data_IF_320484954620
#
_entry.id   IF_320484954620
#
_cell.length_a   1.000
_cell.length_b   1.000
_cell.length_c   1.000
_cell.angle_alpha   90.00
_cell.angle_beta   90.00
_cell.angle_gamma   90.00
#
_symmetry.space_group_name_H-M   'P 1'
#
loop_
_entity.id
_entity.type
_entity.pdbx_description
1 polymer ?
#
# COMPACT_ATOMS: atom_id res chain seq x y z
N UNK A 1 1.59 -0.53 14.13
CA UNK A 1 1.23 -0.38 12.46
C UNK A 1 2.96 -0.47 12.04
N UNK A 2 3.20 -0.76 11.11
CA UNK A 2 4.55 -1.42 9.93
C UNK A 2 4.53 0.21 9.41
N UNK A 3 6.00 0.52 9.74
CA UNK A 3 6.02 1.98 8.82
C UNK A 3 6.77 1.24 7.66
N UNK A 4 7.15 0.21 7.30
CA UNK A 4 7.22 -0.72 5.93
C UNK A 4 5.77 -0.88 5.73
N UNK A 5 4.79 -1.04 5.61
CA UNK A 5 3.49 -1.45 5.10
C UNK A 5 3.29 0.06 4.74
N UNK A 6 3.10 0.86 5.37
CA UNK A 6 3.01 2.56 5.12
C UNK A 6 4.00 3.17 4.00
N UNK A 7 4.76 2.55 4.29
CA UNK A 7 6.09 2.84 2.83
C UNK A 7 5.39 2.27 1.39
N UNK A 8 5.56 0.39 1.60
CA UNK A 8 5.34 0.62 0.63
C UNK A 8 4.11 0.57 -0.14
N UNK A 9 2.80 1.11 0.47
CA UNK A 9 1.42 1.67 0.26
C UNK A 9 1.44 2.86 -0.61
N UNK A 10 2.53 3.91 -0.04
CA UNK A 10 2.77 4.85 -0.92
C UNK A 10 3.17 4.79 -1.81
N UNK A 11 4.48 3.75 -1.84
CA UNK A 11 5.39 3.86 -3.24
C UNK A 11 4.28 3.41 -4.29
N UNK A 12 3.70 1.97 -4.45
CA UNK A 12 3.12 1.70 -5.26
C UNK A 12 2.03 2.61 -5.48
N UNK A 13 1.24 3.42 -4.86
CA UNK A 13 0.17 4.90 -5.22
C UNK A 13 0.59 5.94 -5.71
N UNK A 14 1.85 6.04 -5.17
CA UNK A 14 2.61 7.13 -6.04
C UNK A 14 3.49 7.09 -7.39
N UNK A 15 3.89 5.76 -7.41
CA UNK A 15 4.33 5.06 -9.04
C UNK A 15 3.47 5.31 -9.77
N UNK A 16 2.13 5.17 -9.39
CA UNK A 16 0.75 5.02 -10.20
C UNK A 16 0.27 5.80 -10.85
N UNK A 17 0.24 7.10 -9.66
CA UNK A 17 0.25 8.80 -9.87
C UNK A 17 0.98 9.34 -10.70
N UNK A 18 2.46 8.87 -10.28
CA UNK A 18 3.41 9.47 -11.28
C UNK A 18 3.25 8.92 -13.19
N UNK A 19 2.72 7.63 -13.08
CA UNK A 19 2.20 6.94 -14.13
C UNK A 19 0.92 7.12 -14.82
N UNK A 20 0.11 8.24 -14.62
CA UNK A 20 -0.99 9.04 -15.00
C UNK A 20 -2.16 8.37 -14.86
N UNK A 21 -2.24 6.71 -14.02
CA UNK A 21 -3.44 5.72 -13.77
C UNK A 21 -3.93 6.18 -12.63
N UNK A 22 -3.31 6.75 -11.40
CA UNK A 22 -4.32 7.11 -10.14
C UNK A 22 -4.28 8.73 -10.19
N UNK A 23 -5.65 9.05 -9.80
CA UNK A 23 -5.27 10.68 -9.27
C UNK A 23 -4.50 10.92 -7.80
N UNK A 24 -4.00 12.35 -7.41
CA UNK A 24 -3.55 12.60 -6.46
C UNK A 24 -4.48 12.77 -5.00
N UNK A 25 -5.31 12.78 -5.49
CA UNK A 25 -6.26 12.31 -3.81
C UNK A 25 -7.01 10.53 -3.81
N UNK A 26 -6.12 9.96 -4.58
CA UNK A 26 -6.48 8.96 -4.54
C UNK A 26 -5.70 8.22 -3.82
N UNK A 27 -4.42 8.90 -3.53
CA UNK A 27 -3.34 8.29 -3.21
C UNK A 27 -3.49 8.02 -1.78
N UNK A 28 -4.17 8.97 -1.14
CA UNK A 28 -4.64 8.63 0.12
C UNK A 28 -5.05 7.47 0.27
N UNK A 29 -6.64 7.22 -0.51
CA UNK A 29 -7.69 6.76 -0.47
C UNK A 29 -6.96 4.87 -0.32
N UNK A 30 -5.79 5.10 -1.25
CA UNK A 30 -5.22 3.69 -1.04
C UNK A 30 -4.55 2.94 -0.11
N UNK A 31 -3.25 4.21 0.34
CA UNK A 31 -2.70 3.61 1.69
C UNK A 31 -3.83 3.25 2.59
N UNK A 32 -4.77 4.28 2.87
CA UNK A 32 -6.06 4.31 4.14
C UNK A 32 -6.33 2.47 4.21
N UNK A 33 -6.75 1.99 2.86
CA UNK A 33 -6.82 0.85 2.59
C UNK A 33 -6.53 -0.23 3.04
N UNK A 34 -5.35 0.12 2.29
CA UNK A 34 -3.68 -0.59 2.40
C UNK A 34 -4.12 -1.06 3.66
N UNK A 35 -3.82 -0.12 4.65
CA UNK A 35 -3.43 -0.16 6.12
C UNK A 35 -4.46 -0.37 6.91
N UNK A 36 -5.44 -0.46 6.65
CA UNK A 36 -6.85 -1.21 7.12
C UNK A 36 -7.09 -2.83 6.79
N UNK A 37 -6.62 -3.34 5.59
CA UNK A 37 -6.93 -4.27 5.03
C UNK A 37 -5.82 -5.49 5.49
N UNK A 38 -4.20 -4.59 5.80
CA UNK A 38 -3.49 -5.61 6.37
C UNK A 38 -2.84 -5.66 8.08
N UNK A 39 -3.99 -4.99 8.65
CA UNK A 39 -4.54 -4.85 10.08
C UNK A 39 -3.31 -4.86 10.72
N UNK A 40 -3.33 -5.26 12.31
CA UNK A 40 -2.22 -5.11 13.15
C UNK A 40 -1.22 -6.61 12.72
N UNK A 41 -0.09 -5.73 12.76
CA UNK A 41 1.68 -7.03 12.94
C UNK A 41 2.33 -6.42 13.89
N UNK A 42 2.66 -7.74 14.70
CA UNK A 42 3.81 -7.67 15.23
C UNK A 42 4.46 -7.43 14.43
N UNK A 43 6.13 -6.63 14.36
CA UNK A 43 7.05 -6.59 13.48
C UNK A 43 8.41 -6.87 14.38
N UNK A 44 8.91 -7.99 14.97
CA UNK A 44 10.13 -7.73 15.99
C UNK A 44 11.27 -8.73 15.20
N UNK A 45 11.58 -8.46 14.38
CA UNK A 45 12.14 -9.22 12.88
C UNK A 45 12.63 -8.74 11.78
N UNK A 46 13.39 -8.82 11.22
CA UNK A 46 13.84 -8.35 9.74
C UNK A 46 12.85 -9.10 8.53
N UNK A 47 12.60 -10.13 9.05
CA UNK A 47 11.54 -10.83 8.29
C UNK A 47 10.13 -10.93 8.10
N UNK A 48 10.02 -10.40 9.72
CA UNK A 48 8.36 -9.85 9.83
C UNK A 48 8.40 -8.22 9.10
N UNK A 49 9.22 -7.62 8.59
CA UNK A 49 9.59 -6.46 8.06
C UNK A 49 9.28 -6.63 6.62
N UNK A 50 10.10 -7.43 5.99
CA UNK A 50 10.08 -7.77 4.28
C UNK A 50 8.63 -8.58 4.38
N UNK A 51 8.19 -9.18 4.97
CA UNK A 51 6.71 -9.72 5.07
C UNK A 51 5.66 -8.57 5.42
N UNK A 52 5.53 -7.60 5.91
CA UNK A 52 4.62 -6.37 6.07
C UNK A 52 4.75 -5.37 4.92
N UNK A 53 6.22 -5.33 4.15
CA UNK A 53 6.62 -4.85 2.76
C UNK A 53 5.70 -5.51 1.58
N UNK A 54 5.88 -6.55 1.49
CA UNK A 54 5.59 -7.52 0.25
C UNK A 54 4.20 -7.50 0.56
N UNK A 55 3.23 -7.82 1.70
CA UNK A 55 1.66 -7.64 1.48
C UNK A 55 1.10 -6.17 1.63
N UNK A 56 1.92 -5.38 1.57
CA UNK A 56 1.31 -4.06 1.56
C UNK A 56 1.31 -3.50 0.31
N UNK A 57 2.35 -4.03 -0.37
CA UNK A 57 2.36 -4.09 -2.10
C UNK A 57 1.32 -4.90 -2.82
N UNK A 58 1.30 -6.11 -2.17
CA UNK A 58 0.08 -7.00 -3.05
C UNK A 58 -1.25 -5.98 -2.78
N UNK A 59 -1.41 -5.72 -1.62
CA UNK A 59 -2.86 -5.39 -1.26
C UNK A 59 -3.08 -3.71 -2.23
N UNK A 60 -1.96 -3.13 -2.07
CA UNK A 60 -2.10 -1.29 -2.44
C UNK A 60 -2.43 -1.33 -4.29
N UNK A 61 -1.53 -2.62 -4.59
CA UNK A 61 -2.19 -2.99 -6.14
C UNK A 61 -3.40 -3.46 -6.33
N UNK A 62 -4.02 -4.04 -5.46
CA UNK A 62 -5.35 -4.58 -5.70
C UNK A 62 -6.22 -2.75 -5.15
N UNK A 63 -6.09 -2.53 -4.82
CA UNK A 63 -6.29 -1.25 -4.68
C UNK A 63 -7.01 -0.30 -5.56
N UNK A 64 -5.49 -0.03 -6.22
CA UNK A 64 -5.24 1.34 -7.20
C UNK A 64 -6.03 -0.04 -8.25
N UNK A 65 -6.14 -1.35 -8.29
CA UNK A 65 -6.93 -2.26 -9.78
C UNK A 65 -8.19 -1.36 -9.42
N UNK A 66 -8.87 -1.22 -8.54
CA UNK A 66 -10.79 -1.22 -7.98
C UNK A 66 -10.78 0.50 -7.82
N UNK A 67 -9.66 1.18 -8.27
CA UNK A 67 -9.81 2.76 -8.37
C UNK A 67 -9.54 2.59 -9.74
N UNK A 68 -8.92 2.05 -10.51
CA UNK A 68 -8.25 2.86 -11.96
C UNK A 68 -9.42 2.38 -12.54
N UNK A 69 -10.55 1.75 -12.55
CA UNK A 69 -11.36 0.96 -13.23
C UNK A 69 -12.94 1.75 -12.99
N UNK A 70 -12.86 3.00 -11.91
CA UNK A 70 -13.84 3.04 -11.71
C UNK A 70 -14.06 4.85 -11.72
#
# INVERSE_FOLDING_TARGET
MAPAALNAANEEAVDCFLSGRLGYRRIGDVIAATLERIGAMAVDSLEAVLAADARARSIAQDEIRKRSQN
#
